data_IF_398039302348
#
_entry.id   IF_398039302348
#
_cell.length_a   1.000
_cell.length_b   1.000
_cell.length_c   1.000
_cell.angle_alpha   90.00
_cell.angle_beta   90.00
_cell.angle_gamma   90.00
#
_symmetry.space_group_name_H-M   'P 1'
#
loop_
_entity.id
_entity.type
_entity.pdbx_description
1 polymer ?
#
# COMPACT_ATOMS: atom_id res chain seq x y z
N UNK A 1 52.97 -39.88 18.84
CA UNK A 1 53.00 -38.46 18.74
C UNK A 1 51.98 -38.15 18.27
N UNK A 2 50.94 -37.02 18.40
CA UNK A 2 50.59 -35.74 17.89
C UNK A 2 49.02 -36.18 17.44
N UNK A 3 47.54 -35.82 17.87
CA UNK A 3 46.25 -36.00 17.46
C UNK A 3 46.33 -34.67 16.36
N UNK A 4 45.66 -35.19 15.43
CA UNK A 4 45.59 -33.99 14.20
C UNK A 4 44.00 -33.17 14.64
N UNK A 5 44.16 -32.06 15.06
CA UNK A 5 42.57 -31.18 15.64
C UNK A 5 42.19 -30.11 14.65
N UNK A 6 40.87 -30.94 13.41
CA UNK A 6 40.81 -29.86 12.40
C UNK A 6 39.40 -28.93 13.24
N UNK A 7 40.34 -27.71 12.80
CA UNK A 7 38.89 -26.79 13.75
C UNK A 7 38.15 -26.65 12.24
N UNK A 8 37.15 -26.84 12.02
CA UNK A 8 35.87 -25.58 11.82
C UNK A 8 36.04 -24.91 11.55
N UNK A 9 36.24 -23.82 10.95
CA UNK A 9 35.79 -21.69 11.25
C UNK A 9 34.51 -21.82 10.76
N UNK A 10 33.66 -21.87 11.32
CA UNK A 10 32.34 -21.11 10.60
C UNK A 10 32.40 -19.95 10.43
N UNK A 11 32.75 -19.29 9.01
CA UNK A 11 32.33 -17.52 9.36
C UNK A 11 30.82 -17.57 8.55
N UNK A 12 30.61 -16.86 9.33
CA UNK A 12 29.18 -16.32 9.24
C UNK A 12 29.43 -14.75 8.73
N UNK A 13 28.79 -14.79 7.38
CA UNK A 13 29.15 -13.53 6.79
C UNK A 13 27.67 -12.72 7.28
N UNK A 14 27.69 -11.50 7.69
CA UNK A 14 26.69 -11.25 8.48
C UNK A 14 26.38 -9.65 7.08
N UNK A 15 25.43 -10.56 6.25
CA UNK A 15 24.85 -9.32 4.93
C UNK A 15 24.95 -8.64 5.54
N UNK A 16 25.59 -6.54 5.63
CA UNK A 16 24.84 -5.39 6.05
C UNK A 16 24.12 -5.53 4.89
N UNK A 17 22.49 -5.65 5.10
CA UNK A 17 21.49 -5.23 4.14
C UNK A 17 21.33 -3.88 4.37
N UNK A 18 21.66 -2.89 3.10
CA UNK A 18 21.31 -1.42 3.57
C UNK A 18 19.89 -0.89 3.40
N UNK A 19 19.77 -0.35 4.36
CA UNK A 19 18.33 0.18 4.79
C UNK A 19 17.99 0.74 3.34
N UNK A 20 16.53 0.75 2.98
CA UNK A 20 16.23 0.71 2.02
C UNK A 20 15.94 2.52 2.64
N UNK A 21 16.11 3.33 0.77
CA UNK A 21 16.01 5.43 0.80
C UNK A 21 14.28 5.39 1.39
N UNK A 22 14.35 6.38 2.52
CA UNK A 22 12.88 6.39 2.48
C UNK A 22 12.28 7.30 1.54
N UNK A 23 11.14 7.03 1.07
CA UNK A 23 10.43 7.24 -0.08
C UNK A 23 10.19 9.36 0.81
N UNK A 24 10.12 10.09 -0.28
CA UNK A 24 9.33 11.47 0.08
C UNK A 24 8.15 12.20 -0.62
N UNK A 25 8.04 11.42 -1.62
CA UNK A 25 6.85 11.78 -2.26
C UNK A 25 5.89 10.48 -2.44
N UNK A 26 5.07 10.95 -1.37
CA UNK A 26 3.73 9.70 -1.08
C UNK A 26 2.48 10.17 -0.88
N UNK A 27 1.35 9.56 -1.37
CA UNK A 27 -0.07 10.08 -1.42
C UNK A 27 -0.47 8.84 -0.08
N UNK A 28 -0.48 9.25 1.08
CA UNK A 28 -1.14 8.21 2.22
C UNK A 28 -2.99 8.33 2.37
N UNK A 29 -3.28 7.26 1.37
CA UNK A 29 -4.63 6.94 2.36
C UNK A 29 -5.31 6.92 3.57
N UNK A 30 -5.68 7.63 3.92
CA UNK A 30 -6.27 7.99 5.70
C UNK A 30 -7.57 8.15 5.68
N UNK A 31 -8.09 7.87 7.09
CA UNK A 31 -9.41 8.30 7.48
C UNK A 31 -9.39 9.51 7.34
N UNK A 32 -11.13 10.24 6.51
CA UNK A 32 -11.42 11.70 6.18
C UNK A 32 -11.05 12.77 7.28
N UNK A 33 -11.50 11.94 8.61
CA UNK A 33 -11.13 12.97 9.96
C UNK A 33 -9.56 13.62 9.72
N UNK A 34 -8.61 12.75 9.74
CA UNK A 34 -7.53 13.19 9.36
C UNK A 34 -7.56 14.07 8.47
N UNK A 35 -8.26 14.80 7.68
CA UNK A 35 -7.96 15.02 6.42
C UNK A 35 -7.49 16.65 6.84
N UNK A 36 -6.45 16.78 5.93
CA UNK A 36 -5.97 18.26 5.53
C UNK A 36 -6.16 18.84 4.73
N UNK A 37 -6.06 20.95 4.64
CA UNK A 37 -5.91 21.38 3.13
C UNK A 37 -5.29 21.06 2.48
N UNK A 38 -4.12 19.61 2.66
CA UNK A 38 -3.64 19.53 1.28
C UNK A 38 -4.16 18.17 0.59
N UNK A 39 -4.90 17.28 1.21
CA UNK A 39 -5.98 16.04 1.29
C UNK A 39 -6.38 15.97 -0.42
N UNK A 40 -5.98 14.96 -1.09
CA UNK A 40 -6.82 15.23 -2.11
C UNK A 40 -8.26 13.88 -1.81
N UNK A 41 -9.72 14.37 -2.46
CA UNK A 41 -10.52 13.32 -2.56
C UNK A 41 -10.48 12.24 -3.44
N UNK A 42 -10.63 11.14 -3.51
CA UNK A 42 -10.82 9.98 -4.78
C UNK A 42 -11.99 10.43 -4.85
N UNK A 43 -12.28 9.65 -6.32
CA UNK A 43 -13.50 9.99 -6.82
C UNK A 43 -14.44 8.72 -5.69
N UNK A 44 -16.05 9.40 -5.70
CA UNK A 44 -16.78 9.10 -4.91
C UNK A 44 -16.55 8.55 -3.45
N UNK A 45 -15.67 9.23 -3.00
CA UNK A 45 -14.74 8.71 -1.66
C UNK A 45 -15.62 9.22 -0.62
N UNK A 46 -16.08 8.12 0.43
CA UNK A 46 -17.04 9.31 1.84
C UNK A 46 -16.09 9.46 2.80
N UNK A 47 -15.12 8.50 3.13
CA UNK A 47 -14.33 8.12 4.49
C UNK A 47 -12.60 8.49 4.27
N UNK A 48 -12.98 8.25 2.96
CA UNK A 48 -11.04 8.41 2.76
C UNK A 48 -10.68 9.49 1.92
N UNK A 49 -9.28 10.09 2.13
CA UNK A 49 -8.86 11.08 1.78
C UNK A 49 -7.29 10.53 1.10
N UNK A 50 -6.59 11.01 0.30
CA UNK A 50 -4.94 10.70 0.01
C UNK A 50 -4.68 12.03 0.24
N UNK A 51 -3.39 11.99 1.35
CA UNK A 51 -2.59 13.44 1.91
C UNK A 51 -1.22 13.21 1.81
N UNK A 52 -0.26 14.59 0.74
CA UNK A 52 1.17 13.98 0.79
C UNK A 52 1.42 14.02 2.30
N UNK A 53 2.32 12.80 2.30
CA UNK A 53 3.16 12.11 2.91
C UNK A 53 4.64 12.34 2.52
N UNK A 54 5.48 11.84 3.75
CA UNK A 54 6.81 11.06 3.82
C UNK A 54 7.08 10.05 4.18
N UNK A 55 8.08 8.99 4.07
CA UNK A 55 8.48 8.12 5.22
C UNK A 55 9.13 8.85 6.07
N UNK A 56 8.90 8.23 7.00
CA UNK A 56 10.59 9.07 8.10
C UNK A 56 11.15 7.48 8.86
N UNK A 57 12.25 7.44 9.79
CA UNK A 57 12.96 6.42 10.44
C UNK A 57 12.11 6.67 11.29
N UNK A 58 11.73 7.32 12.33
CA UNK A 58 11.10 7.12 13.77
C UNK A 58 9.68 6.57 13.35
N UNK A 59 9.09 6.12 14.46
CA UNK A 59 7.75 5.00 14.66
C UNK A 59 6.33 6.48 14.20
N UNK A 60 5.54 6.83 13.05
CA UNK A 60 5.26 5.45 13.08
C UNK A 60 5.75 4.69 11.26
N UNK A 61 7.00 5.45 11.11
CA UNK A 61 7.43 5.34 9.48
C UNK A 61 7.00 6.18 8.66
N UNK A 62 5.94 6.69 8.55
CA UNK A 62 4.99 8.04 7.95
C UNK A 62 4.69 8.58 8.63
N UNK A 63 5.37 10.18 8.16
CA UNK A 63 4.61 11.86 8.38
C UNK A 63 3.70 12.54 7.31
N UNK A 64 2.76 12.78 7.83
CA UNK A 64 2.12 13.93 6.87
C UNK A 64 2.66 15.20 6.88
N UNK A 65 2.73 15.55 5.47
CA UNK A 65 3.59 16.99 5.77
C UNK A 65 3.13 18.16 6.27
N UNK A 66 3.70 18.50 7.31
CA UNK A 66 3.45 19.52 7.81
C UNK A 66 3.05 21.12 6.59
N UNK A 67 2.41 21.93 6.87
CA UNK A 67 1.38 22.81 5.76
C UNK A 67 3.37 24.03 5.87
N UNK A 68 4.34 24.16 6.45
CA UNK A 68 5.20 24.41 6.23
C UNK A 68 6.23 23.91 5.57
N UNK A 69 6.21 22.46 5.76
CA UNK A 69 7.23 21.79 5.13
C UNK A 69 6.76 21.23 3.71
N UNK A 70 5.47 21.30 3.31
CA UNK A 70 4.37 21.38 2.29
C UNK A 70 4.80 22.81 1.18
N UNK A 71 4.99 23.47 2.11
CA UNK A 71 5.10 24.91 0.87
C UNK A 71 6.58 25.43 0.46
N UNK A 72 7.49 24.56 1.12
CA UNK A 72 9.24 24.32 1.08
C UNK A 72 9.15 23.85 -0.76
N UNK A 73 8.76 22.64 -0.52
CA UNK A 73 8.26 21.32 -1.75
C UNK A 73 8.22 22.50 -3.31
N UNK A 74 7.27 23.55 -3.03
CA UNK A 74 7.28 24.50 -3.98
C UNK A 74 6.00 23.94 -4.88
N UNK A 75 5.18 22.65 -4.13
CA UNK A 75 3.82 22.11 -5.10
C UNK A 75 3.15 22.15 -5.04
N UNK A 76 2.16 22.01 -6.02
CA UNK A 76 0.29 21.96 -5.74
C UNK A 76 -0.34 20.39 -5.18
N UNK A 77 -0.87 21.01 -4.38
CA UNK A 77 -1.56 19.15 -4.28
C UNK A 77 -1.89 17.76 -5.12
N UNK A 78 -2.34 18.71 -6.16
CA UNK A 78 -2.44 17.83 -7.61
C UNK A 78 -0.83 17.23 -8.24
N UNK A 79 -0.05 18.29 -8.11
CA UNK A 79 1.23 18.07 -8.72
C UNK A 79 1.83 17.10 -8.06
N UNK A 80 1.73 17.06 -6.82
CA UNK A 80 2.39 16.72 -5.90
C UNK A 80 1.74 14.98 -6.00
N UNK A 81 0.20 14.93 -6.32
CA UNK A 81 -0.01 13.69 -6.00
C UNK A 81 0.17 13.03 -7.45
N UNK A 82 0.20 13.59 -8.81
CA UNK A 82 0.66 13.43 -9.69
C UNK A 82 2.23 12.76 -9.57
N UNK A 83 3.28 13.58 -9.02
CA UNK A 83 4.18 13.25 -8.81
C UNK A 83 4.84 11.55 -8.02
N UNK A 84 3.86 11.46 -6.90
CA UNK A 84 3.68 10.50 -6.15
C UNK A 84 3.25 9.26 -7.08
N UNK A 85 2.72 9.30 -8.02
CA UNK A 85 2.57 7.90 -8.81
C UNK A 85 3.73 7.15 -9.18
N UNK A 86 4.75 7.98 -9.86
CA UNK A 86 6.19 7.54 -10.18
C UNK A 86 6.66 7.13 -8.64
N UNK A 87 6.30 7.33 -7.93
CA UNK A 87 6.79 6.83 -6.78
C UNK A 87 6.47 5.95 -6.29
N UNK A 88 4.78 5.70 -6.20
CA UNK A 88 4.04 3.86 -6.29
C UNK A 88 4.84 2.93 -7.04
N UNK A 89 5.16 3.59 -8.34
CA UNK A 89 5.13 2.78 -9.44
C UNK A 89 6.65 2.27 -9.15
N UNK A 90 7.51 2.84 -8.74
CA UNK A 90 9.04 1.92 -8.50
C UNK A 90 8.82 1.35 -7.29
N UNK A 91 8.26 1.41 -5.99
CA UNK A 91 7.53 0.73 -5.30
C UNK A 91 6.77 -0.55 -5.65
N UNK A 92 6.29 -1.03 -6.48
CA UNK A 92 5.60 -1.56 -7.44
C UNK A 92 6.30 -2.50 -8.06
N UNK A 93 7.76 -1.92 -8.38
CA UNK A 93 8.80 -2.98 -9.20
C UNK A 93 9.34 -3.25 -7.83
N UNK A 94 9.75 -2.84 -6.71
CA UNK A 94 10.16 -3.22 -5.72
C UNK A 94 9.52 -4.33 -4.79
N UNK A 95 8.16 -4.31 -4.59
CA UNK A 95 7.51 -5.18 -3.56
C UNK A 95 6.75 -6.13 -4.16
N UNK A 96 6.37 -7.38 -3.87
CA UNK A 96 6.05 -8.40 -4.83
C UNK A 96 4.95 -8.62 -3.74
N UNK A 97 3.68 -9.15 -4.70
CA UNK A 97 2.02 -9.33 -3.73
C UNK A 97 2.00 -10.98 -3.43
N UNK A 98 1.79 -11.35 -2.48
CA UNK A 98 1.62 -12.99 -1.99
C UNK A 98 0.34 -12.98 -3.06
N UNK A 99 0.29 -14.04 -4.06
CA UNK A 99 -1.13 -14.23 -4.55
C UNK A 99 -1.69 -15.47 -3.75
N UNK A 100 -2.92 -15.77 -3.40
CA UNK A 100 -3.14 -16.51 -2.91
C UNK A 100 -4.68 -17.38 -3.46
N UNK A 101 -4.01 -18.55 -3.60
CA UNK A 101 -4.97 -19.77 -4.54
C UNK A 101 -6.31 -20.00 -3.72
N UNK A 102 -7.47 -19.62 -4.52
CA UNK A 102 -8.82 -20.69 -3.98
C UNK A 102 -8.74 -22.35 -4.07
N UNK A 103 -10.04 -22.66 -3.55
CA UNK A 103 -10.07 -24.04 -3.92
C UNK A 103 -9.68 -24.45 -4.87
N UNK A 104 -10.52 -24.12 -5.77
CA UNK A 104 -10.12 -24.54 -7.73
C UNK A 104 -9.01 -24.22 -7.85
N UNK A 105 -7.63 -23.77 -7.17
CA UNK A 105 -6.61 -23.70 -7.72
C UNK A 105 -6.01 -22.65 -8.24
N UNK A 106 -7.04 -21.64 -8.72
CA UNK A 106 -6.88 -20.02 -9.36
C UNK A 106 -6.47 -19.65 -8.40
N UNK A 107 -6.14 -18.26 -8.77
CA UNK A 107 -5.89 -17.06 -7.83
C UNK A 107 -7.38 -16.61 -7.56
N UNK A 108 -7.72 -16.51 -6.33
CA UNK A 108 -8.40 -15.68 -5.74
C UNK A 108 -8.55 -14.51 -5.42
N UNK A 109 -7.09 -13.61 -4.58
CA UNK A 109 -6.75 -12.75 -4.41
C UNK A 109 -5.35 -12.42 -4.31
N UNK A 110 -4.92 -11.07 -4.55
CA UNK A 110 -3.33 -11.39 -3.72
C UNK A 110 -3.59 -10.33 -2.66
N UNK A 111 -2.25 -10.04 -1.72
CA UNK A 111 -2.36 -8.78 -1.13
C UNK A 111 -0.52 -8.43 -0.88
N UNK A 112 -0.15 -6.79 -1.05
CA UNK A 112 0.87 -6.65 -0.85
C UNK A 112 0.65 -6.22 0.66
N UNK A 113 2.29 -7.12 1.64
CA UNK A 113 2.24 -6.94 2.75
C UNK A 113 3.72 -6.77 3.46
N UNK A 114 3.76 -5.43 3.94
CA UNK A 114 5.37 -5.51 4.42
C UNK A 114 5.76 -4.45 6.05
N UNK A 115 6.34 -5.09 6.44
CA UNK A 115 6.91 -3.71 7.41
C UNK A 115 6.75 -2.03 7.14
N UNK A 116 7.43 -2.22 6.09
CA UNK A 116 7.06 -0.83 5.64
C UNK A 116 5.81 -0.36 5.29
N UNK A 117 5.28 0.92 6.08
CA UNK A 117 3.74 1.55 6.03
C UNK A 117 3.55 2.20 4.66
N UNK A 118 3.96 1.66 3.61
CA UNK A 118 3.59 2.59 2.30
C UNK A 118 3.20 1.62 1.30
N UNK A 119 2.38 0.38 1.91
CA UNK A 119 1.47 -0.82 1.02
C UNK A 119 0.77 0.22 0.36
N UNK A 120 -0.45 0.44 1.45
CA UNK A 120 -1.64 1.52 1.24
C UNK A 120 -1.09 2.60 0.17
N UNK A 121 -0.19 2.98 0.32
CA UNK A 121 0.41 4.51 -1.18
C UNK A 121 0.63 3.28 -1.99
N UNK A 122 0.66 2.03 -2.63
CA UNK A 122 0.49 1.53 -3.77
C UNK A 122 -0.43 1.80 -4.75
N UNK A 123 -1.75 1.61 -4.08
CA UNK A 123 -3.19 1.66 -5.04
C UNK A 123 -2.98 2.95 -5.76
N UNK A 124 -2.20 3.84 -5.81
CA UNK A 124 -2.15 4.72 -6.50
C UNK A 124 -1.02 4.51 -7.98
N UNK A 125 -0.46 3.32 -7.66
CA UNK A 125 0.38 3.43 -8.63
C UNK A 125 -0.37 2.92 -10.31
N UNK A 126 -0.16 3.24 -11.47
CA UNK A 126 -0.90 3.51 -13.19
C UNK A 126 -1.23 1.87 -13.01
N UNK A 127 0.46 0.90 -12.99
CA UNK A 127 0.43 -0.19 -13.56
C UNK A 127 0.30 -1.30 -12.60
N UNK A 128 -0.74 -1.13 -11.30
CA UNK A 128 -1.13 -1.60 -10.68
C UNK A 128 -2.45 -2.55 -11.01
N UNK A 129 -3.51 -2.36 -11.52
CA UNK A 129 -4.60 -2.79 -12.47
C UNK A 129 -3.57 -3.52 -13.83
N UNK A 130 -2.89 -3.74 -14.44
CA UNK A 130 -1.73 -4.04 -15.57
C UNK A 130 -1.61 -5.10 -15.02
N UNK A 131 -0.67 -4.99 -13.70
CA UNK A 131 -0.08 -6.60 -13.09
C UNK A 131 -0.89 -7.74 -12.79
N UNK A 132 -2.42 -7.35 -12.40
CA UNK A 132 -3.12 -8.18 -12.16
C UNK A 132 -4.10 -8.59 -13.50
N UNK A 133 -3.95 -8.03 -14.62
CA UNK A 133 -5.11 -8.09 -15.57
C UNK A 133 -4.99 -9.08 -16.17
N UNK A 134 -4.38 -10.34 -16.21
CA UNK A 134 -4.38 -11.20 -16.81
C UNK A 134 -5.03 -12.60 -15.10
N UNK A 135 -4.91 -12.31 -14.40
CA UNK A 135 -5.17 -12.98 -13.06
C UNK A 135 -7.10 -12.50 -12.69
N UNK A 136 -7.05 -11.31 -13.14
CA UNK A 136 -8.43 -10.39 -12.25
C UNK A 136 -9.17 -10.33 -13.15
N UNK A 137 -8.88 -9.88 -14.64
CA UNK A 137 -9.68 -8.94 -15.67
C UNK A 137 -9.21 -7.69 -15.47
N UNK A 138 -9.42 -7.02 -16.58
CA UNK A 138 -9.51 -5.48 -16.63
C UNK A 138 -9.91 -4.42 -16.07
N UNK A 139 -10.92 -4.92 -14.62
CA UNK A 139 -10.71 -3.72 -13.38
C UNK A 139 -10.44 -5.14 -12.06
N UNK A 140 -9.75 -4.01 -11.78
CA UNK A 140 -9.44 -5.11 -10.03
C UNK A 140 -10.11 -4.12 -8.78
N UNK A 141 -10.50 -4.71 -7.62
CA UNK A 141 -10.92 -4.59 -6.58
C UNK A 141 -9.71 -3.88 -5.61
N UNK A 142 -9.41 -2.43 -4.66
CA UNK A 142 -8.68 -2.73 -3.81
C UNK A 142 -9.23 -2.72 -2.87
N UNK A 143 -8.35 -3.13 -1.19
CA UNK A 143 -8.72 -3.05 0.29
C UNK A 143 -7.41 -2.50 0.57
N UNK A 144 -7.60 -1.52 1.58
CA UNK A 144 -6.28 -1.07 2.29
C UNK A 144 -6.67 -0.69 3.82
N UNK A 145 -6.82 -1.69 4.42
CA UNK A 145 -7.64 -1.47 6.29
C UNK A 145 -6.31 -0.59 6.83
N UNK A 146 -5.07 -0.73 6.32
CA UNK A 146 -4.10 0.01 7.00
C UNK A 146 -2.51 -0.26 6.14
N UNK A 147 -1.78 0.88 6.48
CA UNK A 147 -0.75 0.90 5.94
C UNK A 147 0.48 -0.01 5.75
N UNK A 148 0.06 -1.32 6.18
CA UNK A 148 0.94 -1.96 5.69
C UNK A 148 0.22 -3.10 4.94
N UNK A 149 -0.63 -3.12 4.46
CA UNK A 149 -1.36 -3.92 3.62
C UNK A 149 -2.51 -3.24 2.12
N UNK A 150 -2.21 -4.08 1.28
CA UNK A 150 -3.20 -3.30 -0.13
C UNK A 150 -3.55 -4.86 -0.17
N UNK A 151 -4.97 -5.23 -0.25
CA UNK A 151 -5.63 -6.56 -0.76
C UNK A 151 -5.72 -5.98 -2.24
N UNK A 152 -5.63 -7.00 -3.30
CA UNK A 152 -6.03 -7.41 -4.87
C UNK A 152 -7.07 -8.02 -4.66
N UNK A 153 -8.58 -8.22 -5.44
CA UNK A 153 -9.52 -9.01 -5.63
C UNK A 153 -10.00 -8.47 -7.46
N UNK A 154 -10.35 -9.67 -7.88
CA UNK A 154 -10.93 -9.39 -8.82
C UNK A 154 -12.46 -8.86 -8.59
N UNK A 155 -12.78 -7.95 -9.16
CA UNK A 155 -13.74 -7.16 -9.68
C UNK A 155 -15.44 -7.55 -9.45
N UNK A 156 -15.04 -8.69 -8.34
CA UNK A 156 -16.13 -9.60 -7.78
C UNK A 156 -16.88 -9.38 -6.46
N UNK A 157 -18.36 -8.95 -6.11
CA UNK A 157 -18.74 -8.20 -5.22
C UNK A 157 -18.43 -9.99 -3.73
N UNK A 158 -18.93 -11.13 -4.60
CA UNK A 158 -19.10 -12.24 -4.13
C UNK A 158 -17.56 -12.54 -3.23
N UNK A 159 -16.45 -12.14 -4.08
CA UNK A 159 -14.97 -12.39 -3.74
C UNK A 159 -15.22 -11.69 -2.20
N UNK A 160 -14.85 -10.48 -2.56
CA UNK A 160 -14.77 -9.11 -1.69
C UNK A 160 -15.79 -9.25 -0.27
N UNK A 161 -17.38 -9.86 -0.56
CA UNK A 161 -18.11 -9.83 0.43
C UNK A 161 -17.54 -11.12 2.09
N UNK A 162 -17.16 -11.95 1.33
CA UNK A 162 -16.13 -13.14 2.37
C UNK A 162 -14.73 -12.31 3.35
N UNK A 163 -14.52 -11.22 2.98
CA UNK A 163 -13.27 -10.53 3.47
C UNK A 163 -13.88 -9.53 4.12
N UNK A 164 -14.80 -8.93 4.58
CA UNK A 164 -15.55 -7.90 4.46
C UNK A 164 -15.63 -7.71 6.25
N UNK A 165 -15.28 -8.89 6.78
CA UNK A 165 -15.87 -8.87 8.15
C UNK A 165 -14.15 -8.60 8.83
N UNK A 166 -13.08 -9.53 8.43
CA UNK A 166 -11.57 -9.58 8.57
C UNK A 166 -11.35 -7.76 8.34
N UNK A 167 -11.81 -7.18 7.51
CA UNK A 167 -11.27 -6.34 6.22
C UNK A 167 -11.49 -4.97 7.71
N UNK A 168 -13.05 -5.06 8.34
CA UNK A 168 -13.45 -4.43 9.21
C UNK A 168 -12.55 -4.05 10.43
N UNK A 169 -12.19 -5.73 11.02
CA UNK A 169 -11.69 -5.52 11.97
C UNK A 169 -10.34 -5.50 12.04
N UNK A 170 -9.65 -5.58 11.13
CA UNK A 170 -8.34 -5.26 11.04
C UNK A 170 -8.12 -3.36 10.63
N UNK A 171 -9.44 -2.72 10.29
CA UNK A 171 -9.00 -1.39 10.12
C UNK A 171 -9.58 -0.60 11.28
N UNK A 172 -10.43 -1.34 12.30
CA UNK A 172 -10.81 -0.88 13.55
C UNK A 172 -9.64 -0.58 15.00
N UNK A 173 -9.01 -1.95 14.42
CA UNK A 173 -7.99 -2.69 15.65
C UNK A 173 -6.94 -1.39 15.30
N UNK A 174 -6.24 -1.54 13.69
CA UNK A 174 -5.06 -0.65 13.52
C UNK A 174 -4.93 0.78 14.36
N UNK A 175 -3.73 1.31 14.85
CA UNK A 175 -3.97 2.64 15.49
C UNK A 175 -3.28 3.73 13.77
N UNK A 176 -3.01 2.37 13.23
CA UNK A 176 -2.41 3.26 11.54
C UNK A 176 -3.39 2.86 10.42
N UNK A 177 -4.64 2.93 10.69
CA UNK A 177 -5.75 2.72 9.67
C UNK A 177 -5.50 3.66 8.46
N UNK A 178 -5.98 2.96 7.20
CA UNK A 178 -5.75 3.79 5.78
C UNK A 178 -7.26 4.07 5.13
N UNK A 179 -7.59 3.12 5.11
CA UNK A 179 -9.43 3.50 4.31
C UNK A 179 -10.25 2.51 4.57
N UNK A 180 -11.71 2.37 5.27
CA UNK A 180 -12.61 1.50 4.85
C UNK A 180 -13.58 1.25 4.15
N UNK A 181 -12.37 2.13 2.31
CA UNK A 181 -13.35 1.64 1.39
C UNK A 181 -12.84 0.87 0.54
N UNK A 182 -13.64 0.51 -0.34
CA UNK A 182 -13.23 -0.41 -1.62
C UNK A 182 -13.27 0.32 -3.06
N UNK A 183 -11.87 0.29 -3.81
CA UNK A 183 -11.44 1.17 -4.89
C UNK A 183 -11.84 0.21 -6.20
N UNK A 184 -12.46 0.49 -7.20
CA UNK A 184 -11.98 -0.15 -8.49
C UNK A 184 -11.14 0.74 -9.05
N UNK A 185 -9.94 0.10 -9.53
CA UNK A 185 -8.76 0.44 -10.74
C UNK A 185 -9.03 -0.30 -11.80
N UNK A 186 -8.66 0.51 -13.19
CA UNK A 186 -9.27 0.27 -14.13
C UNK A 186 -7.59 0.83 -15.16
N UNK A 187 -7.09 0.17 -16.19
CA UNK A 187 -5.82 0.75 -16.58
C UNK A 187 -6.00 2.17 -17.22
N UNK A 188 -4.92 3.39 -16.64
CA UNK A 188 -5.15 4.67 -17.13
C UNK A 188 -6.57 5.65 -16.64
N UNK A 189 -7.46 5.17 -15.62
CA UNK A 189 -8.29 5.73 -14.73
C UNK A 189 -7.81 5.97 -13.20
N UNK A 190 -8.54 7.05 -12.41
CA UNK A 190 -8.07 7.33 -11.10
C UNK A 190 -9.02 5.89 -10.24
N UNK A 191 -8.11 5.66 -9.38
CA UNK A 191 -9.03 5.12 -8.01
C UNK A 191 -10.44 5.91 -8.22
N UNK A 192 -11.37 4.78 -7.72
CA UNK A 192 -13.11 5.12 -7.59
C UNK A 192 -13.80 4.45 -6.79
N UNK A 193 -13.91 5.45 -5.26
CA UNK A 193 -14.75 4.29 -4.35
C UNK A 193 -16.07 3.35 -5.13
N UNK A 194 -16.37 1.92 -4.67
CA UNK A 194 -17.46 1.27 -5.22
C UNK A 194 -18.12 0.71 -4.06
N UNK A 195 -17.46 0.20 -3.25
CA UNK A 195 -18.06 -0.23 -1.41
C UNK A 195 -17.44 0.12 -0.34
N UNK A 196 -17.73 -0.34 0.88
CA UNK A 196 -16.85 0.21 1.99
C UNK A 196 -17.27 -1.40 2.77
N UNK A 197 -15.87 -1.28 3.45
CA UNK A 197 -16.41 -2.63 4.39
C UNK A 197 -16.23 -2.15 5.97
N UNK A 198 -16.31 -1.14 6.25
CA UNK A 198 -16.61 -0.19 8.10
C UNK A 198 -16.98 1.10 7.42
N UNK A 199 -17.71 1.65 8.44
CA UNK A 199 -18.59 2.99 8.68
C UNK A 199 -17.83 4.19 9.61
#
# INVERSE_FOLDING_TARGET
MKPLLALFLLIVTASAQEKPKLETLLMLPEPKEMRTERSVVPEGAQATVLTPAREIADVPGIEVYPKEDFAKLGLSPETFAERSKKTAEKLLTEIKPDVIKGADGKAAYAVYRGERPVMASLMIAPSLPVIFEDLFGAEIWVALPDRHSLFVFPAKKEVVEEFIADLAERYQENPHAASPEIFALKKGEAPRVVAAFAR
#
